data_IF_962449326215
#
_entry.id   IF_962449326215
#
_cell.length_a   1.000
_cell.length_b   1.000
_cell.length_c   1.000
_cell.angle_alpha   90.00
_cell.angle_beta   90.00
_cell.angle_gamma   90.00
#
_symmetry.space_group_name_H-M   'P 1'
#
loop_
_entity.id
_entity.type
_entity.pdbx_description
1 polymer ?
#
# COMPACT_ATOMS: atom_id res chain seq x y z
N UNK A 1 -0.68 4.08 55.32
CA UNK A 1 -0.03 3.73 54.37
C UNK A 1 1.20 4.81 54.22
N UNK A 2 2.63 4.43 54.00
CA UNK A 2 3.34 5.26 53.53
C UNK A 2 3.33 6.09 52.37
N UNK A 3 3.90 7.12 52.00
CA UNK A 3 3.41 8.54 50.88
C UNK A 3 4.28 7.78 49.21
N UNK A 4 4.94 7.08 49.27
CA UNK A 4 5.68 6.03 48.84
C UNK A 4 4.45 5.04 47.63
N UNK A 5 4.18 4.29 48.85
CA UNK A 5 2.83 3.51 48.53
C UNK A 5 1.48 4.10 47.75
N UNK A 6 1.12 5.44 48.17
CA UNK A 6 0.01 6.29 47.76
C UNK A 6 0.56 6.60 46.34
N UNK A 7 1.84 6.90 45.75
CA UNK A 7 1.88 7.59 44.39
C UNK A 7 1.85 5.92 43.58
N UNK A 8 2.93 4.79 43.90
CA UNK A 8 2.86 3.73 43.25
C UNK A 8 1.07 3.23 43.09
N UNK A 9 0.45 3.03 43.73
CA UNK A 9 -0.62 3.00 43.96
C UNK A 9 -1.38 3.58 43.11
N UNK A 10 -1.52 5.30 42.94
CA UNK A 10 -1.95 6.28 42.10
C UNK A 10 -1.49 6.31 40.79
N UNK A 11 -0.16 5.70 40.30
CA UNK A 11 0.31 5.43 38.91
C UNK A 11 -0.04 4.42 38.39
N UNK A 12 -0.31 3.34 39.11
CA UNK A 12 -0.94 1.92 39.13
C UNK A 12 -2.42 1.88 38.49
N UNK A 13 -3.53 2.67 39.14
CA UNK A 13 -4.39 3.22 38.81
C UNK A 13 -4.99 3.85 37.68
N UNK A 14 -3.96 4.63 37.56
CA UNK A 14 -4.02 5.57 35.94
C UNK A 14 -3.40 4.78 34.84
N UNK A 15 -2.54 3.61 34.90
CA UNK A 15 -2.53 2.80 33.98
C UNK A 15 -3.73 2.08 33.84
N UNK A 16 -4.21 1.77 34.39
CA UNK A 16 -5.48 1.02 34.05
C UNK A 16 -6.32 1.91 33.56
N UNK A 17 -6.65 2.95 33.84
CA UNK A 17 -8.18 4.06 33.33
C UNK A 17 -7.69 4.60 31.68
N UNK A 18 -6.12 3.98 31.15
CA UNK A 18 -5.79 4.23 29.95
C UNK A 18 -6.46 3.68 28.87
N UNK A 19 -7.00 2.40 29.37
CA UNK A 19 -7.35 1.33 28.49
C UNK A 19 -9.04 1.40 27.93
N UNK A 20 -9.12 2.71 27.89
CA UNK A 20 -10.30 3.30 27.17
C UNK A 20 -10.49 2.77 25.80
N UNK A 21 -10.88 1.95 25.31
CA UNK A 21 -11.49 0.87 24.44
C UNK A 21 -12.16 2.12 23.23
N UNK A 22 -11.61 3.00 22.90
CA UNK A 22 -12.63 3.65 22.04
C UNK A 22 -12.81 3.26 21.07
N UNK A 23 -14.25 2.71 21.01
CA UNK A 23 -14.78 2.41 19.81
C UNK A 23 -14.81 3.32 18.68
N UNK A 24 -14.42 2.92 17.26
CA UNK A 24 -14.01 3.88 16.60
C UNK A 24 -15.54 3.75 15.43
N UNK A 25 -16.27 4.44 15.50
CA UNK A 25 -17.40 4.63 14.91
C UNK A 25 -17.64 4.23 13.34
N UNK A 26 -18.14 3.31 12.72
CA UNK A 26 -18.43 3.64 10.92
C UNK A 26 -18.71 4.58 10.93
N UNK A 27 -18.08 5.41 9.55
CA UNK A 27 -18.48 5.96 9.12
C UNK A 27 -19.60 5.51 8.29
N UNK A 28 -20.34 6.59 7.56
CA UNK A 28 -21.48 6.76 6.76
C UNK A 28 -21.38 6.19 5.10
N UNK A 29 -20.16 6.91 4.74
CA UNK A 29 -19.95 6.54 3.36
C UNK A 29 -18.29 5.57 3.76
N UNK A 30 -17.99 4.82 4.51
CA UNK A 30 -16.80 4.16 4.72
C UNK A 30 -16.86 3.41 3.22
N UNK A 31 -16.09 3.49 2.98
CA UNK A 31 -14.86 2.69 1.88
C UNK A 31 -15.26 1.46 1.87
N UNK A 32 -15.72 0.03 0.74
CA UNK A 32 -15.96 -0.96 1.12
C UNK A 32 -14.35 -1.88 1.31
N UNK A 33 -14.38 -2.78 1.82
CA UNK A 33 -12.63 -3.39 1.92
C UNK A 33 -11.67 -3.85 0.75
N UNK A 34 -13.03 -4.52 -0.28
CA UNK A 34 -12.30 -4.46 -1.21
C UNK A 34 -11.22 -3.22 -2.48
N UNK A 35 -12.12 -2.02 -1.96
CA UNK A 35 -11.80 -1.23 -2.78
C UNK A 35 -10.66 -0.24 -2.29
N UNK A 36 -10.72 -0.45 -0.37
CA UNK A 36 -9.89 -0.15 0.19
C UNK A 36 -8.26 -0.92 0.19
N UNK A 37 -8.68 -2.09 -0.46
CA UNK A 37 -7.27 -2.87 -0.66
C UNK A 37 -6.72 -2.54 -1.71
N UNK A 38 -7.00 -2.17 -2.99
CA UNK A 38 -7.00 -1.77 -4.18
C UNK A 38 -6.46 -0.32 -4.18
N UNK A 39 -7.16 0.91 -3.08
CA UNK A 39 -6.28 2.47 -2.73
C UNK A 39 -5.28 2.41 -2.37
N UNK A 40 -4.77 1.12 -1.23
CA UNK A 40 -3.86 0.64 -0.75
C UNK A 40 -2.55 0.12 -1.33
N UNK A 41 -3.03 -0.83 -2.11
CA UNK A 41 -1.87 -1.25 -3.69
C UNK A 41 -1.72 -0.02 -4.09
N UNK A 42 -2.32 0.98 -4.99
CA UNK A 42 -2.38 2.19 -5.62
C UNK A 42 -1.13 3.06 -4.48
N UNK A 43 -0.98 3.16 -3.47
CA UNK A 43 -0.42 3.93 -2.29
C UNK A 43 0.84 2.91 -2.09
N UNK A 44 0.67 2.14 -2.46
CA UNK A 44 2.15 1.23 -2.11
C UNK A 44 3.03 1.64 -3.39
N UNK A 45 1.99 1.46 -4.39
CA UNK A 45 3.01 1.71 -6.11
C UNK A 45 3.37 2.66 -6.08
N UNK A 46 2.67 3.94 -5.44
CA UNK A 46 3.02 5.62 -5.69
C UNK A 46 3.79 5.69 -4.93
N UNK A 47 4.07 4.70 -3.36
CA UNK A 47 5.23 4.94 -2.35
C UNK A 47 6.54 4.69 -2.89
N UNK A 48 6.64 3.52 -3.66
CA UNK A 48 7.61 2.62 -4.52
C UNK A 48 8.18 3.63 -5.42
N UNK A 49 7.36 4.19 -6.40
CA UNK A 49 7.72 5.07 -7.22
C UNK A 49 8.44 6.45 -7.02
N UNK A 50 8.52 7.18 -5.93
CA UNK A 50 8.50 8.77 -5.53
C UNK A 50 9.78 8.18 -5.61
N UNK A 51 11.09 7.14 -5.52
CA UNK A 51 12.74 6.98 -5.80
C UNK A 51 12.65 7.57 -7.52
N UNK A 52 11.86 7.27 -8.03
CA UNK A 52 12.38 7.69 -9.53
C UNK A 52 11.47 8.17 -10.15
N UNK A 53 11.98 9.34 -10.82
CA UNK A 53 10.99 10.44 -11.67
C UNK A 53 10.10 10.89 -10.89
N UNK A 54 9.94 11.42 -9.72
CA UNK A 54 9.36 12.73 -9.15
C UNK A 54 9.44 13.57 -9.50
N UNK A 55 10.07 14.23 -10.72
CA UNK A 55 10.28 15.41 -11.40
C UNK A 55 9.11 15.21 -12.30
N UNK A 56 9.36 13.84 -13.09
CA UNK A 56 7.98 13.84 -13.96
C UNK A 56 6.58 14.13 -13.37
N UNK A 57 6.43 13.73 -12.35
CA UNK A 57 5.18 13.99 -11.85
C UNK A 57 4.94 15.22 -11.69
N UNK A 58 5.86 16.00 -10.78
CA UNK A 58 5.89 17.58 -10.53
C UNK A 58 5.66 18.56 -11.94
N UNK A 59 6.62 18.45 -13.19
CA UNK A 59 6.46 18.73 -14.32
C UNK A 59 5.13 18.70 -14.90
N UNK A 60 4.55 17.34 -15.21
CA UNK A 60 3.22 17.04 -15.57
C UNK A 60 2.08 17.53 -14.08
N UNK A 61 2.45 18.80 -13.45
CA UNK A 61 1.87 18.93 -12.38
C UNK A 61 0.80 17.93 -11.11
N UNK A 62 0.94 16.46 -11.37
CA UNK A 62 0.22 15.44 -10.38
C UNK A 62 0.67 15.11 -9.29
N UNK A 63 -0.13 15.82 -8.44
CA UNK A 63 -0.22 15.11 -6.95
C UNK A 63 -0.71 13.42 -6.82
N UNK A 64 -0.18 12.79 -5.94
CA UNK A 64 0.02 11.43 -6.08
C UNK A 64 -1.19 11.23 -5.28
N UNK A 65 -1.31 11.47 -4.44
CA UNK A 65 -2.31 11.42 -3.08
C UNK A 65 -3.63 11.90 -4.25
N UNK A 66 -3.72 12.88 -4.78
CA UNK A 66 -4.97 13.26 -5.61
C UNK A 66 -5.53 12.25 -6.67
N UNK A 67 -4.14 12.03 -7.21
CA UNK A 67 -4.83 10.82 -8.39
C UNK A 67 -5.17 9.67 -7.66
N UNK A 68 -4.81 9.31 -6.79
CA UNK A 68 -5.00 8.05 -6.19
C UNK A 68 -6.80 8.16 -6.06
N UNK A 69 -6.90 9.58 -5.32
CA UNK A 69 -8.27 9.72 -4.49
C UNK A 69 -9.16 9.73 -5.93
N UNK A 70 -9.34 10.32 -7.33
CA UNK A 70 -9.64 10.35 -7.99
C UNK A 70 -10.29 9.00 -9.21
N UNK A 71 -9.19 8.55 -8.99
CA UNK A 71 -8.69 7.32 -9.69
C UNK A 71 -9.95 5.97 -8.91
N UNK A 72 -10.53 6.06 -7.66
CA UNK A 72 -10.92 5.49 -7.02
C UNK A 72 -11.89 5.66 -6.42
N UNK A 73 -12.51 7.10 -7.04
CA UNK A 73 -13.90 7.57 -6.71
C UNK A 73 -14.12 7.59 -5.16
N UNK A 74 -13.24 8.74 -4.34
CA UNK A 74 -13.12 8.54 -3.15
C UNK A 74 -12.47 9.95 -2.87
N UNK A 75 -13.26 10.68 -1.70
CA UNK A 75 -12.06 11.56 -1.20
C UNK A 75 -11.07 11.58 -0.47
N UNK A 76 -11.02 12.88 0.07
CA UNK A 76 -9.62 12.71 1.37
C UNK A 76 -10.12 12.75 2.94
N UNK A 77 -11.23 12.76 2.97
CA UNK A 77 -11.83 12.65 3.99
C UNK A 77 -12.62 11.79 4.07
N UNK A 78 -13.45 11.02 3.15
CA UNK A 78 -14.38 9.46 3.36
C UNK A 78 -12.37 8.50 3.35
N UNK A 79 -11.58 9.36 2.53
CA UNK A 79 -10.81 8.12 2.61
C UNK A 79 -9.97 7.85 4.49
N UNK A 80 -9.63 9.24 4.72
CA UNK A 80 -9.34 9.49 6.16
C UNK A 80 -10.16 8.76 7.34
N UNK A 81 -11.62 8.55 6.57
CA UNK A 81 -12.52 8.03 8.28
C UNK A 81 -12.30 6.61 8.02
N UNK A 82 -12.25 6.55 6.79
CA UNK A 82 -12.29 4.67 6.43
C UNK A 82 -11.04 4.54 6.80
N UNK A 83 -9.97 5.05 6.60
CA UNK A 83 -8.56 4.38 6.81
C UNK A 83 -8.45 4.09 8.89
N UNK A 84 -9.18 5.50 9.37
CA UNK A 84 -9.15 5.15 10.84
C UNK A 84 -10.29 4.14 11.27
N UNK A 85 -11.23 3.82 10.47
CA UNK A 85 -12.13 2.70 10.79
C UNK A 85 -11.25 1.80 11.27
N UNK A 86 -10.51 1.32 9.73
CA UNK A 86 -9.78 0.13 9.94
C UNK A 86 -9.06 -0.09 10.60
N UNK A 87 -8.07 1.09 10.69
CA UNK A 87 -6.98 0.63 11.81
C UNK A 87 -7.68 0.58 13.09
N UNK A 88 -8.44 0.58 13.71
CA UNK A 88 -9.35 0.12 14.71
C UNK A 88 -9.54 -1.27 15.08
N UNK A 89 -9.74 -2.28 13.51
CA UNK A 89 -9.52 -3.19 13.52
C UNK A 89 -8.24 -4.21 12.66
N UNK A 90 -7.47 -4.66 13.59
CA UNK A 90 -6.06 -5.15 13.50
C UNK A 90 -6.13 -6.35 12.39
N UNK A 91 -7.27 -6.85 12.77
CA UNK A 91 -7.49 -8.27 12.11
C UNK A 91 -7.94 -8.13 10.36
N UNK A 92 -8.78 -7.23 10.32
CA UNK A 92 -9.66 -6.96 8.98
C UNK A 92 -8.13 -6.21 8.56
N UNK A 93 -7.95 -4.81 8.67
CA UNK A 93 -6.51 -4.41 8.03
C UNK A 93 -5.25 -5.06 8.00
N UNK A 94 -5.06 -6.26 8.55
CA UNK A 94 -3.77 -7.30 8.06
C UNK A 94 -4.24 -7.94 7.35
N UNK A 95 -5.40 -8.16 6.77
CA UNK A 95 -5.85 -9.22 6.09
C UNK A 95 -5.93 -8.25 4.64
N UNK A 96 -6.35 -7.36 4.36
CA UNK A 96 -6.33 -6.13 3.85
C UNK A 96 -4.69 -5.84 2.96
N UNK A 97 -4.10 -6.04 4.18
CA UNK A 97 -2.37 -5.06 3.63
C UNK A 97 -1.72 -6.65 3.30
N UNK A 98 -1.98 -8.00 3.65
CA UNK A 98 -1.47 -9.31 3.21
C UNK A 98 -2.24 -9.54 1.82
N UNK A 99 -3.52 -9.31 1.44
CA UNK A 99 -4.21 -8.94 -0.41
C UNK A 99 -3.24 -8.17 -1.38
N UNK A 100 -2.68 -6.61 0.06
CA UNK A 100 -2.01 -5.79 -0.81
C UNK A 100 -0.43 -6.59 -1.59
N UNK A 101 0.36 -7.21 -0.36
CA UNK A 101 1.47 -8.03 -0.50
C UNK A 101 1.83 -9.32 -1.94
N UNK A 102 0.11 -9.94 -1.64
CA UNK A 102 0.28 -11.05 -2.71
C UNK A 102 -0.27 -10.06 -4.05
N UNK A 103 -0.61 -9.26 -4.70
CA UNK A 103 -1.00 -8.70 -5.61
C UNK A 103 0.70 -8.14 -5.94
N UNK A 104 1.49 -7.63 -5.12
CA UNK A 104 2.71 -6.71 -5.78
C UNK A 104 3.38 -8.17 -5.97
N UNK A 105 3.24 -8.87 -5.15
CA UNK A 105 4.24 -10.30 -5.51
C UNK A 105 3.86 -10.98 -6.82
N UNK A 106 2.16 -10.70 -7.09
CA UNK A 106 2.01 -11.58 -8.43
C UNK A 106 2.34 -10.70 -9.78
N UNK A 107 2.34 -9.32 -9.28
CA UNK A 107 2.84 -8.26 -10.24
C UNK A 107 4.20 -8.44 -10.72
N UNK A 108 5.11 -8.66 -9.47
CA UNK A 108 6.40 -8.81 -9.85
C UNK A 108 6.96 -9.91 -10.85
N UNK A 109 6.24 -11.05 -10.43
CA UNK A 109 6.23 -12.77 -11.05
C UNK A 109 6.16 -11.90 -12.06
N UNK A 110 4.90 -11.77 -12.89
CA UNK A 110 4.39 -11.69 -14.42
C UNK A 110 5.34 -10.75 -15.03
N UNK A 111 5.81 -9.67 -14.24
CA UNK A 111 7.11 -8.54 -14.67
C UNK A 111 8.00 -9.56 -15.44
N UNK A 112 8.87 -10.58 -14.25
CA UNK A 112 9.87 -10.78 -14.48
C UNK A 112 10.05 -12.52 -15.48
N UNK A 113 8.58 -12.92 -15.61
CA UNK A 113 8.37 -13.45 -16.70
C UNK A 113 8.55 -13.08 -18.17
N UNK A 114 8.04 -11.87 -18.40
CA UNK A 114 7.77 -10.97 -19.45
C UNK A 114 8.96 -10.46 -19.68
N UNK A 115 10.30 -10.49 -18.93
CA UNK A 115 11.51 -9.90 -19.09
C UNK A 115 12.24 -11.24 -19.55
N UNK A 116 11.73 -12.22 -18.90
CA UNK A 116 12.74 -13.87 -19.39
C UNK A 116 12.33 -13.56 -21.47
N UNK A 117 10.49 -13.89 -21.35
CA UNK A 117 10.59 -13.77 -22.63
C UNK A 117 10.82 -12.81 -23.41
N UNK A 118 10.89 -11.45 -23.38
CA UNK A 118 11.85 -10.79 -24.07
C UNK A 118 13.38 -11.33 -23.83
N UNK A 119 14.33 -11.53 -23.13
CA UNK A 119 15.27 -11.95 -23.39
C UNK A 119 15.74 -13.28 -23.93
N UNK A 120 14.90 -14.29 -23.73
CA UNK A 120 14.85 -15.29 -24.78
C UNK A 120 14.33 -14.87 -26.10
N UNK A 121 13.94 -13.74 -26.70
CA UNK A 121 13.32 -14.12 -28.37
C UNK A 121 14.07 -12.96 -28.60
N UNK A 122 14.40 -11.94 -27.85
CA UNK A 122 15.85 -10.69 -28.58
C UNK A 122 17.36 -11.60 -28.66
N UNK A 123 17.67 -12.91 -27.90
CA UNK A 123 18.97 -13.55 -28.12
C UNK A 123 18.37 -14.88 -29.60
N UNK A 124 17.26 -14.88 -29.76
CA UNK A 124 17.31 -15.65 -30.90
C UNK A 124 16.79 -14.97 -32.10
N UNK A 125 16.35 -13.55 -32.21
CA UNK A 125 16.53 -12.62 -33.25
C UNK A 125 18.00 -12.24 -33.60
N UNK A 126 19.02 -12.01 -33.06
CA UNK A 126 20.14 -11.73 -32.91
C UNK A 126 20.92 -13.50 -33.46
N UNK A 127 20.65 -14.44 -32.96
CA UNK A 127 21.77 -15.61 -33.01
C UNK A 127 21.25 -16.19 -34.84
N UNK A 128 19.47 -15.79 -35.09
CA UNK A 128 19.04 -16.01 -36.45
C UNK A 128 19.54 -15.04 -37.64
N UNK A 129 19.81 -13.47 -37.27
CA UNK A 129 20.59 -12.73 -38.14
C UNK A 129 21.79 -13.86 -38.52
N UNK A 130 22.82 -13.46 -36.95
CA UNK A 130 24.19 -14.11 -37.44
C UNK A 130 24.15 -15.47 -38.26
N UNK A 131 23.63 -16.07 -38.06
CA UNK A 131 23.95 -17.56 -39.27
C UNK A 131 23.04 -16.89 -40.48
N UNK A 132 21.98 -16.18 -41.13
CA UNK A 132 21.65 -15.60 -42.08
C UNK A 132 23.14 -15.00 -42.79
N UNK A 133 23.80 -14.77 -42.16
CA UNK A 133 25.26 -13.16 -42.84
C UNK A 133 26.61 -14.64 -43.11
N UNK A 134 26.24 -15.44 -42.04
CA UNK A 134 27.42 -16.30 -42.19
C UNK A 134 26.91 -17.59 -43.74
N UNK A 135 25.90 -17.56 -43.93
CA UNK A 135 26.11 -18.21 -45.13
C UNK A 135 25.75 -17.58 -46.60
N UNK A 136 26.44 -16.26 -46.80
CA UNK A 136 26.38 -15.52 -47.78
C UNK A 136 27.98 -15.60 -48.27
#
# INVERSE_FOLDING_TARGET
MKPRHIFIFTIMLLSVASCKKRSVEKPENLIPKSQMTEILLDVALVNAARGIGMDVLKENKVIPDTYIYQKHQVDSLQFAESNTYYASKPAEYAAMYKEVEKKLKEMKEAQDKAREEERKTGNSGEAKRAKEEETQ
#
